data_IF_406411829525
#
_entry.id   IF_406411829525
#
_cell.length_a   1.000
_cell.length_b   1.000
_cell.length_c   1.000
_cell.angle_alpha   90.00
_cell.angle_beta   90.00
_cell.angle_gamma   90.00
#
_symmetry.space_group_name_H-M   'P 1'
#
loop_
_entity.id
_entity.type
_entity.pdbx_description
1 polymer ?
#
# COMPACT_ATOMS: atom_id res chain seq x y z
N UNK A 1 5.13 -23.64 -3.21
CA UNK A 1 6.47 -23.87 -2.45
C UNK A 1 6.43 -25.21 -1.03
N UNK A 2 5.60 -24.34 -0.27
CA UNK A 2 5.66 -25.45 1.02
C UNK A 2 5.15 -26.69 1.01
N UNK A 3 4.31 -27.17 -0.18
CA UNK A 3 3.68 -28.51 -0.79
C UNK A 3 5.07 -29.64 -1.18
N UNK A 4 5.78 -28.79 -2.32
CA UNK A 4 7.01 -29.11 -2.85
C UNK A 4 8.12 -29.47 -1.74
N UNK A 5 8.83 -28.68 -0.86
CA UNK A 5 9.83 -28.58 0.15
C UNK A 5 9.51 -29.51 1.03
N UNK A 6 8.40 -29.37 1.92
CA UNK A 6 7.88 -30.29 2.34
C UNK A 6 7.15 -31.95 2.54
N UNK A 7 7.25 -32.52 1.28
CA UNK A 7 6.79 -33.89 0.91
C UNK A 7 5.25 -34.28 1.09
N UNK A 8 4.50 -32.83 0.14
CA UNK A 8 3.40 -32.88 -0.22
C UNK A 8 2.17 -32.48 0.98
N UNK A 9 2.63 -32.09 2.29
CA UNK A 9 1.83 -31.89 3.42
C UNK A 9 1.20 -30.58 2.91
N UNK A 10 0.00 -30.52 3.15
CA UNK A 10 -0.98 -28.91 2.46
C UNK A 10 -1.18 -27.77 3.98
N UNK A 11 -0.81 -26.98 4.23
CA UNK A 11 -0.22 -26.24 5.18
C UNK A 11 -1.84 -25.11 4.67
N UNK A 12 -2.58 -25.65 3.89
CA UNK A 12 -4.12 -24.49 3.85
C UNK A 12 -4.99 -25.33 4.68
N UNK A 13 -4.93 -26.54 5.32
CA UNK A 13 -6.17 -27.12 6.23
C UNK A 13 -5.92 -26.56 7.49
N UNK A 14 -4.68 -25.66 7.91
CA UNK A 14 -4.70 -25.78 9.46
C UNK A 14 -4.62 -23.73 9.27
N UNK A 15 -5.15 -23.61 9.83
CA UNK A 15 -5.69 -21.75 10.06
C UNK A 15 -4.29 -21.21 10.89
N UNK A 16 -3.96 -22.30 11.75
CA UNK A 16 -2.79 -21.69 13.01
C UNK A 16 -1.59 -21.51 12.37
N UNK A 17 -1.34 -22.53 11.57
CA UNK A 17 -0.04 -22.58 10.92
C UNK A 17 -0.10 -21.51 10.01
N UNK A 18 -1.01 -20.87 8.73
CA UNK A 18 -0.92 -20.28 7.65
C UNK A 18 -1.10 -18.45 8.99
N UNK A 19 -1.31 -18.40 9.90
CA UNK A 19 -1.25 -17.01 10.60
C UNK A 19 0.09 -16.97 10.84
N UNK A 20 0.44 -18.13 11.50
CA UNK A 20 1.93 -17.78 12.07
C UNK A 20 2.86 -17.46 11.25
N UNK A 21 2.39 -18.47 10.40
CA UNK A 21 3.97 -18.09 8.90
C UNK A 21 3.38 -16.67 7.85
N UNK A 22 1.73 -15.98 8.44
CA UNK A 22 1.51 -14.87 7.60
C UNK A 22 2.16 -13.54 8.70
N UNK A 23 2.38 -13.70 10.09
CA UNK A 23 3.15 -13.13 10.65
C UNK A 23 4.52 -12.74 10.44
N UNK A 24 5.19 -13.97 10.05
CA UNK A 24 6.27 -14.01 9.51
C UNK A 24 6.77 -13.42 8.36
N UNK A 25 5.81 -13.65 7.38
CA UNK A 25 6.04 -12.96 6.22
C UNK A 25 5.62 -10.93 6.15
N UNK A 26 4.98 -11.10 7.22
CA UNK A 26 4.80 -9.49 7.14
C UNK A 26 5.91 -8.85 8.15
N UNK A 27 6.52 -9.42 8.68
CA UNK A 27 7.98 -8.86 9.58
C UNK A 27 9.34 -8.72 8.39
N UNK A 28 9.27 -10.32 7.69
CA UNK A 28 9.78 -10.29 6.60
C UNK A 28 9.93 -9.54 5.24
N UNK A 29 8.31 -8.94 5.15
CA UNK A 29 7.70 -7.83 4.05
C UNK A 29 8.79 -6.31 4.56
N UNK A 30 8.69 -6.22 6.14
CA UNK A 30 9.18 -5.14 6.28
C UNK A 30 10.74 -4.93 6.36
N UNK A 31 11.26 -6.23 6.64
CA UNK A 31 12.61 -6.01 6.66
C UNK A 31 13.19 -5.34 5.08
N UNK A 32 12.34 -6.33 3.91
CA UNK A 32 12.74 -6.25 2.96
C UNK A 32 12.69 -4.88 2.34
N UNK A 33 12.03 -3.42 2.88
CA UNK A 33 11.65 -2.56 2.42
C UNK A 33 13.13 -2.12 2.87
N UNK A 34 13.84 -2.52 3.05
CA UNK A 34 15.41 -1.81 4.14
C UNK A 34 16.31 -2.61 3.61
N UNK A 35 16.55 -4.17 3.67
CA UNK A 35 17.39 -5.05 3.42
C UNK A 35 17.41 -5.98 2.28
N UNK A 36 18.20 -6.37 1.45
CA UNK A 36 18.18 -6.32 0.29
C UNK A 36 17.79 -8.38 0.44
N UNK A 37 17.74 -8.79 1.90
CA UNK A 37 17.48 -10.40 1.94
C UNK A 37 16.87 -10.26 3.34
N UNK A 38 15.92 -11.46 3.99
CA UNK A 38 15.84 -11.42 4.94
C UNK A 38 15.40 -13.00 5.05
N UNK A 39 15.29 -13.66 6.39
CA UNK A 39 15.18 -15.20 6.85
C UNK A 39 13.99 -15.07 7.37
N UNK A 40 12.92 -15.88 6.63
CA UNK A 40 11.85 -16.31 7.31
C UNK A 40 11.60 -17.59 8.14
N UNK A 41 11.49 -17.67 9.45
CA UNK A 41 11.84 -18.63 10.25
C UNK A 41 10.27 -18.77 11.57
N UNK A 42 9.88 -20.34 11.20
CA UNK A 42 8.97 -19.94 12.08
C UNK A 42 9.15 -21.74 12.93
N UNK A 43 8.77 -21.88 13.82
CA UNK A 43 9.39 -23.02 14.78
C UNK A 43 8.04 -23.74 14.52
N UNK A 44 8.51 -25.37 14.61
CA UNK A 44 7.26 -26.30 14.60
C UNK A 44 5.60 -26.02 13.31
N UNK A 45 6.25 -24.94 12.53
CA UNK A 45 5.00 -24.75 11.81
C UNK A 45 3.58 -25.22 11.39
N UNK A 46 3.77 -26.35 11.22
CA UNK A 46 3.15 -27.53 10.86
C UNK A 46 3.83 -29.42 10.91
N UNK A 47 3.15 -29.83 11.75
CA UNK A 47 3.13 -31.58 12.22
C UNK A 47 4.68 -31.34 12.82
N UNK A 48 5.02 -30.53 13.85
CA UNK A 48 6.17 -30.39 14.43
C UNK A 48 7.41 -30.39 13.56
N UNK A 49 7.11 -29.55 12.12
CA UNK A 49 8.27 -29.23 10.77
C UNK A 49 8.30 -27.43 11.08
N UNK A 50 9.69 -27.29 11.38
CA UNK A 50 10.27 -25.95 11.24
C UNK A 50 10.25 -25.74 9.90
N UNK A 51 10.04 -24.53 9.32
CA UNK A 51 9.75 -23.73 8.20
C UNK A 51 11.28 -22.46 8.55
N UNK A 52 12.09 -22.84 7.66
CA UNK A 52 13.43 -21.77 7.13
C UNK A 52 13.91 -21.81 5.83
N UNK A 53 13.16 -20.44 5.58
CA UNK A 53 13.88 -19.78 3.96
C UNK A 53 14.30 -18.40 4.07
N UNK A 54 15.14 -18.48 3.47
CA UNK A 54 15.74 -17.32 3.04
C UNK A 54 15.13 -16.50 1.60
N UNK A 55 14.65 -15.18 1.81
CA UNK A 55 13.45 -14.63 1.27
C UNK A 55 14.66 -12.95 0.20
N UNK A 56 14.88 -13.36 -1.13
CA UNK A 56 15.48 -11.99 -1.10
C UNK A 56 14.51 -10.97 -1.77
N UNK A 57 14.77 -9.45 -1.59
CA UNK A 57 13.91 -8.25 -1.93
C UNK A 57 13.50 -8.75 -3.40
N UNK A 58 14.74 -8.95 -4.78
CA UNK A 58 14.01 -8.98 -5.85
C UNK A 58 12.83 -10.74 -5.93
N UNK A 59 13.09 -11.61 -5.74
CA UNK A 59 12.27 -12.79 -5.37
C UNK A 59 10.24 -12.47 -5.35
N UNK A 60 11.31 -11.04 -3.41
CA UNK A 60 9.39 -10.84 -3.77
C UNK A 60 9.20 -9.66 -4.20
N UNK A 61 9.91 -9.20 -4.61
CA UNK A 61 8.89 -7.99 -6.34
C UNK A 61 8.89 -8.49 -7.45
N UNK A 62 9.69 -9.84 -7.77
CA UNK A 62 8.64 -10.32 -8.83
C UNK A 62 7.77 -11.71 -8.27
N UNK A 63 7.21 -11.74 -6.85
CA UNK A 63 6.05 -12.40 -6.77
C UNK A 63 4.82 -11.55 -6.79
N UNK A 64 5.14 -10.01 -6.59
CA UNK A 64 4.14 -8.80 -6.15
C UNK A 64 3.91 -8.00 -7.81
N UNK A 65 4.72 -8.36 -8.52
CA UNK A 65 4.85 -7.32 -9.76
C UNK A 65 3.34 -7.21 -9.91
N UNK A 66 2.44 -7.95 -10.45
CA UNK A 66 1.12 -7.53 -10.83
C UNK A 66 0.37 -6.82 -10.11
N UNK A 67 0.41 -7.24 -8.74
CA UNK A 67 0.09 -6.43 -7.72
C UNK A 67 0.56 -4.82 -8.28
N UNK A 68 1.64 -4.63 -7.95
CA UNK A 68 2.51 -3.08 -8.34
C UNK A 68 2.16 -2.45 -9.47
N UNK A 69 1.84 -3.46 -10.92
CA UNK A 69 1.26 -2.73 -12.15
C UNK A 69 0.23 -2.32 -12.08
N UNK A 70 -0.89 -3.44 -11.48
CA UNK A 70 -2.03 -2.84 -10.95
C UNK A 70 -2.32 -1.40 -9.97
N UNK A 71 -1.39 -0.84 -9.45
CA UNK A 71 -1.50 0.25 -8.44
C UNK A 71 -0.98 1.27 -9.48
N UNK A 72 0.05 0.98 -10.53
CA UNK A 72 0.48 2.15 -11.26
C UNK A 72 -0.63 2.44 -12.37
N UNK A 73 -1.30 1.51 -12.76
CA UNK A 73 -2.54 1.50 -13.67
C UNK A 73 -3.68 2.59 -13.24
N UNK A 74 -3.91 2.60 -11.73
CA UNK A 74 -4.69 3.57 -10.91
C UNK A 74 -3.93 4.51 -11.03
N UNK A 75 -2.97 4.86 -11.13
CA UNK A 75 -2.41 6.53 -11.10
C UNK A 75 -2.62 7.00 -12.68
N UNK A 76 -2.31 5.84 -13.50
CA UNK A 76 -2.89 6.32 -14.93
C UNK A 76 -4.22 6.72 -15.35
N UNK A 77 -5.23 6.11 -14.91
CA UNK A 77 -6.75 5.99 -14.47
C UNK A 77 -7.03 7.52 -13.99
N UNK A 78 -6.25 7.53 -12.75
CA UNK A 78 -6.61 8.94 -11.91
C UNK A 78 -6.21 10.27 -12.60
N UNK A 79 -4.78 10.34 -13.63
CA UNK A 79 -4.76 11.38 -14.02
C UNK A 79 -5.33 11.73 -15.56
N UNK A 80 -5.64 10.76 -15.95
CA UNK A 80 -6.75 10.87 -17.17
C UNK A 80 -8.00 11.07 -16.77
N UNK A 81 -9.01 10.89 -15.78
CA UNK A 81 -9.78 11.33 -15.10
C UNK A 81 -9.79 12.90 -14.70
N UNK A 82 -8.68 13.46 -14.16
CA UNK A 82 -8.05 14.35 -13.77
C UNK A 82 -7.66 15.55 -15.46
N UNK A 83 -7.57 14.98 -16.14
CA UNK A 83 -7.80 15.44 -17.41
C UNK A 83 -6.10 16.29 -17.20
N UNK A 84 -4.79 15.73 -16.29
CA UNK A 84 -3.87 16.45 -15.91
C UNK A 84 -2.80 15.33 -16.57
N UNK A 85 -1.70 16.10 -17.60
CA UNK A 85 -0.23 15.00 -17.78
C UNK A 85 0.46 15.03 -16.94
N UNK A 86 1.68 14.09 -16.70
CA UNK A 86 2.46 13.46 -15.71
C UNK A 86 3.22 15.35 -15.47
N UNK A 87 3.40 15.85 -16.33
CA UNK A 87 4.13 17.57 -16.42
C UNK A 87 3.54 18.54 -15.48
N UNK A 88 2.44 18.31 -15.36
CA UNK A 88 0.88 19.16 -14.16
C UNK A 88 1.21 18.52 -12.81
N UNK A 89 2.01 17.07 -12.57
CA UNK A 89 2.09 17.25 -10.90
C UNK A 89 3.24 17.92 -10.59
N UNK A 90 2.99 18.94 -9.59
CA UNK A 90 4.12 19.23 -8.91
C UNK A 90 4.76 18.52 -7.57
N UNK A 91 4.00 18.10 -7.08
CA UNK A 91 4.69 17.12 -5.96
C UNK A 91 3.62 15.87 -5.71
N UNK A 92 4.85 14.86 -5.54
CA UNK A 92 4.42 13.41 -5.13
C UNK A 92 4.80 12.95 -3.51
N UNK A 93 3.45 13.30 -2.93
CA UNK A 93 3.32 12.85 -1.31
C UNK A 93 3.10 11.05 -1.27
N UNK A 94 4.44 10.62 -0.28
CA UNK A 94 3.96 8.98 -0.76
C UNK A 94 2.79 8.80 1.30
N UNK A 95 1.64 8.38 0.97
CA UNK A 95 1.24 7.88 2.49
C UNK A 95 0.54 6.48 2.89
N UNK A 96 0.65 5.83 3.56
CA UNK A 96 0.87 4.46 4.03
C UNK A 96 1.93 3.53 4.33
N UNK A 97 1.89 2.92 5.09
CA UNK A 97 2.95 2.09 5.23
C UNK A 97 3.97 1.31 4.06
N UNK A 98 2.91 0.85 3.36
CA UNK A 98 3.81 0.08 2.12
C UNK A 98 4.20 0.69 0.80
N UNK A 99 3.74 2.37 0.99
CA UNK A 99 5.06 2.51 0.32
C UNK A 99 6.25 2.83 0.72
N UNK A 100 6.72 2.11 1.77
CA UNK A 100 8.24 2.44 2.01
C UNK A 100 8.20 1.26 1.24
N UNK A 101 8.10 0.01 0.58
CA UNK A 101 8.50 -0.70 -0.18
C UNK A 101 9.07 0.43 -1.87
N UNK A 102 10.67 -0.44 -2.15
CA UNK A 102 11.46 0.28 -2.75
C UNK A 102 11.13 0.04 -4.19
N UNK A 103 10.51 -0.96 -4.90
CA UNK A 103 10.23 -1.41 -5.94
C UNK A 103 8.59 -0.34 -6.34
N UNK A 104 7.93 0.00 -5.31
CA UNK A 104 6.69 1.06 -5.53
C UNK A 104 7.14 2.46 -5.85
N UNK A 105 8.32 3.21 -4.60
CA UNK A 105 8.78 4.10 -5.00
C UNK A 105 9.65 4.34 -6.51
N UNK A 106 10.37 3.33 -6.89
CA UNK A 106 11.11 3.50 -8.26
C UNK A 106 9.96 3.16 -9.45
N UNK A 107 8.44 2.45 -9.10
CA UNK A 107 7.94 2.67 -10.19
C UNK A 107 7.25 4.32 -10.08
N UNK A 108 7.15 4.62 -9.08
CA UNK A 108 6.60 5.93 -9.25
C UNK A 108 7.49 6.96 -9.89
N UNK A 109 8.72 7.13 -9.65
CA UNK A 109 9.61 8.08 -9.87
C UNK A 109 9.56 7.64 -11.44
N UNK A 110 9.96 7.06 -12.01
CA UNK A 110 10.14 6.27 -13.30
C UNK A 110 8.79 6.80 -14.09
N UNK A 111 7.70 6.32 -13.47
CA UNK A 111 6.44 7.22 -14.07
C UNK A 111 6.45 8.54 -14.69
N UNK A 112 6.91 9.69 -13.21
CA UNK A 112 6.78 10.37 -13.28
C UNK A 112 8.60 11.23 -13.45
N UNK A 113 9.17 10.40 -14.51
CA UNK A 113 10.59 10.88 -15.38
C UNK A 113 11.12 11.13 -13.76
N UNK A 114 11.68 10.61 -13.34
CA UNK A 114 12.82 10.99 -12.12
C UNK A 114 12.59 11.70 -10.88
N UNK A 115 11.16 12.66 -11.22
CA UNK A 115 10.99 13.49 -10.09
C UNK A 115 10.84 12.39 -8.49
N UNK A 116 11.12 13.58 -7.75
CA UNK A 116 11.31 13.35 -6.58
C UNK A 116 9.91 13.09 -5.95
N UNK A 117 9.92 11.80 -4.84
CA UNK A 117 9.27 11.92 -3.95
C UNK A 117 9.43 12.46 -2.50
N UNK A 118 8.30 13.00 -1.93
CA UNK A 118 7.75 13.77 -1.22
C UNK A 118 7.91 12.53 0.10
N UNK A 119 8.78 13.22 0.99
CA UNK A 119 9.29 12.29 2.45
C UNK A 119 9.30 13.40 3.43
N UNK A 120 8.36 14.30 3.60
CA UNK A 120 8.48 15.41 4.79
C UNK A 120 7.63 15.09 5.92
N UNK A 121 6.54 14.23 5.78
CA UNK A 121 5.08 13.70 6.33
C UNK A 121 5.98 11.90 6.60
N UNK A 122 5.53 11.89 7.79
CA UNK A 122 5.43 10.42 8.42
C UNK A 122 4.11 9.89 7.42
N UNK A 123 4.85 8.92 6.71
CA UNK A 123 3.55 7.94 6.12
C UNK A 123 2.20 7.19 6.37
N UNK A 124 2.58 7.10 7.97
CA UNK A 124 1.72 6.52 8.91
C UNK A 124 0.69 7.18 9.40
N UNK A 125 1.37 8.32 10.00
CA UNK A 125 0.45 9.60 10.64
C UNK A 125 -0.04 10.54 9.66
N UNK A 126 0.33 10.45 8.40
CA UNK A 126 -0.46 11.93 7.63
C UNK A 126 -1.43 11.63 7.66
N UNK A 127 -2.47 10.81 7.60
CA UNK A 127 -3.87 10.88 7.05
C UNK A 127 -4.73 11.00 8.65
N UNK A 128 -3.75 10.95 9.50
CA UNK A 128 -4.43 11.39 11.37
C UNK A 128 -4.34 12.35 11.41
N UNK A 129 -2.69 12.69 10.65
CA UNK A 129 -2.88 14.43 11.14
C UNK A 129 -3.90 15.10 10.24
N UNK A 130 -4.01 15.22 9.48
CA UNK A 130 -4.83 15.67 8.41
C UNK A 130 -6.51 15.58 8.88
N UNK A 131 -6.77 14.63 9.52
CA UNK A 131 -7.60 14.52 10.37
C UNK A 131 -8.42 15.83 11.83
N UNK A 132 -6.82 15.70 12.02
CA UNK A 132 -6.83 16.44 13.19
C UNK A 132 -7.18 17.85 12.91
N UNK A 133 -6.27 18.03 11.99
CA UNK A 133 -6.53 19.63 11.30
C UNK A 133 -7.71 20.15 10.79
N UNK A 134 -8.35 19.13 9.99
CA UNK A 134 -9.85 19.17 9.92
C UNK A 134 -10.80 19.34 11.08
N UNK A 135 -10.41 18.81 11.98
CA UNK A 135 -11.16 18.75 13.33
C UNK A 135 -11.31 19.95 14.24
N UNK A 136 -9.81 20.44 14.50
CA UNK A 136 -9.67 21.27 15.15
C UNK A 136 -10.29 23.18 14.29
N UNK A 137 -10.30 22.59 12.70
CA UNK A 137 -10.74 23.85 11.87
C UNK A 137 -12.56 23.92 12.75
N UNK A 138 -13.05 22.77 12.55
CA UNK A 138 -14.71 22.40 13.05
C UNK A 138 -14.85 22.59 13.78
N UNK A 139 -14.26 22.69 15.40
CA UNK A 139 -14.37 22.87 16.94
C UNK A 139 -13.62 24.19 17.24
N UNK A 140 -13.52 25.48 15.57
CA UNK A 140 -13.04 26.73 16.29
C UNK A 140 -11.75 26.38 16.94
N UNK A 141 -11.22 25.67 17.51
CA UNK A 141 -9.83 25.93 17.98
C UNK A 141 -8.71 26.01 16.83
N UNK A 142 -9.02 26.45 16.04
CA UNK A 142 -7.87 26.92 14.80
C UNK A 142 -6.87 28.24 15.08
N UNK A 143 -5.56 28.35 14.63
CA UNK A 143 -4.84 29.94 14.55
C UNK A 143 -4.88 30.31 12.85
N UNK A 144 -4.81 31.92 13.59
CA UNK A 144 -5.03 32.51 12.05
C UNK A 144 -4.18 32.05 10.81
N UNK A 145 -3.54 31.76 10.86
CA UNK A 145 -2.85 30.92 9.84
C UNK A 145 -3.94 30.15 8.79
N UNK A 146 -4.69 29.19 9.24
CA UNK A 146 -5.79 28.36 8.81
C UNK A 146 -6.87 28.23 8.93
N UNK A 147 -6.82 30.25 9.26
CA UNK A 147 -8.01 30.02 9.37
C UNK A 147 -9.47 30.33 7.50
N UNK A 148 -8.50 29.97 6.71
CA UNK A 148 -8.79 30.41 5.09
C UNK A 148 -8.72 28.97 4.63
N UNK A 149 -8.45 27.73 5.20
CA UNK A 149 -8.20 26.12 4.74
C UNK A 149 -9.68 25.88 4.06
N UNK A 150 -9.71 25.70 2.99
CA UNK A 150 -10.92 25.28 2.25
C UNK A 150 -10.62 23.75 1.62
N UNK A 151 -11.74 22.73 1.78
CA UNK A 151 -11.48 21.69 1.31
C UNK A 151 -12.77 21.51 -0.10
N UNK A 152 -12.52 20.76 -0.95
CA UNK A 152 -13.02 20.65 -2.01
C UNK A 152 -13.08 19.18 -2.44
N UNK A 153 -14.15 18.23 -2.18
CA UNK A 153 -14.14 16.97 -2.33
C UNK A 153 -15.14 16.60 -3.13
N UNK A 154 -14.87 15.59 -4.18
CA UNK A 154 -15.40 15.23 -5.23
C UNK A 154 -15.71 13.78 -5.24
N UNK A 155 -17.20 13.44 -5.50
CA UNK A 155 -17.84 11.71 -5.69
C UNK A 155 -16.86 10.88 -6.11
N UNK A 156 -16.68 9.68 -5.53
CA UNK A 156 -15.57 8.70 -6.27
C UNK A 156 -16.57 7.85 -7.49
N UNK A 157 -17.63 7.91 -7.23
CA UNK A 157 -18.75 7.09 -7.86
C UNK A 157 -19.93 7.94 -8.46
N UNK A 158 -20.52 7.55 -9.93
CA UNK A 158 -21.44 8.47 -10.06
C UNK A 158 -22.66 7.53 -9.13
N UNK A 159 -23.80 8.37 -8.65
CA UNK A 159 -24.68 8.72 -8.50
C UNK A 159 -25.92 8.01 -8.95
N UNK A 160 -26.44 7.20 -9.26
CA UNK A 160 -27.77 6.92 -10.02
C UNK A 160 -29.41 6.92 -9.23
N UNK A 161 -29.94 6.80 -9.34
CA UNK A 161 -31.30 5.50 -8.63
C UNK A 161 -32.16 5.52 -10.06
N UNK A 162 -32.89 4.35 -9.68
CA UNK A 162 -33.58 3.48 -10.93
C UNK A 162 -34.93 3.78 -10.21
N UNK A 163 -35.92 4.21 -11.16
CA UNK A 163 -37.77 4.02 -10.92
C UNK A 163 -37.95 2.71 -11.07
N UNK A 164 -39.34 2.45 -10.84
CA UNK A 164 -40.15 1.26 -10.19
C UNK A 164 -40.28 0.61 -12.14
N UNK A 165 -40.15 1.80 -13.11
CA UNK A 165 -40.27 1.31 -14.40
C UNK A 165 -39.30 1.09 -15.16
N UNK A 166 -37.87 1.29 -14.01
CA UNK A 166 -36.44 0.48 -14.48
C UNK A 166 -35.66 1.46 -15.30
N UNK A 167 -36.30 2.45 -15.24
CA UNK A 167 -35.41 3.91 -16.24
C UNK A 167 -34.07 3.97 -15.19
N UNK A 168 -33.31 3.98 -16.10
CA UNK A 168 -31.79 4.44 -15.33
C UNK A 168 -31.49 5.88 -16.05
#
# INVERSE_FOLDING_TARGET
MIKQEHKGKDLTTNKRAIHRLRKACETAKRMLSSAASTKVVVESLFDEVDFCKTLTRAEFEQLCMDLFSQTMDKVKTTLSDAKLDKADIHEILLVGGSTRIPKVQSMLQEFFNGRDLQRSINPDEAVAYGAAVLAAKRSGNMSKLMENLMLYEVTPLSLGWKDCYGAM
#
